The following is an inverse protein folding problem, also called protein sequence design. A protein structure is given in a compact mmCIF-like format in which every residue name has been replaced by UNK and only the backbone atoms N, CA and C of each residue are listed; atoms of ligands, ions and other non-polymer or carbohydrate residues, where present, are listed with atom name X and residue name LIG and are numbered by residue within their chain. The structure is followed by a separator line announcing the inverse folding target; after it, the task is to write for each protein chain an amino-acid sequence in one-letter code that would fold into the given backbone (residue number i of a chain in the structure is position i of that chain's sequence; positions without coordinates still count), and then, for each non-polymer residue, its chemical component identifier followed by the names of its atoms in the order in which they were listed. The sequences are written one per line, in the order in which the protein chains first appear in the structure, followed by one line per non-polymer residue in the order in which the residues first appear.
data_IF_574017222332
#
_entry.id   IF_574017222332
#
_cell.length_a   1.000
_cell.length_b   1.000
_cell.length_c   1.000
_cell.angle_alpha   90.00
_cell.angle_beta   90.00
_cell.angle_gamma   90.00
#
_symmetry.space_group_name_H-M   'P 1'
#
loop_
_entity.id
_entity.type
_entity.pdbx_description
1 polymer ?
#
# COMPACT_ATOMS: atom_id res chain seq x y z
N UNK A 1 -6.82 -1.43 18.98
CA UNK A 1 -7.88 -1.41 18.53
C UNK A 1 -7.21 -1.21 16.82
N UNK A 2 -7.56 -1.85 15.89
CA UNK A 2 -7.09 -2.30 14.78
C UNK A 2 -7.94 -1.02 13.28
N UNK A 3 -7.49 -1.19 12.69
CA UNK A 3 -8.40 -0.27 11.33
C UNK A 3 -7.70 -0.64 9.59
N UNK A 4 -8.36 -0.99 8.78
CA UNK A 4 -7.73 -1.25 7.58
C UNK A 4 -8.78 -0.16 7.24
N UNK A 5 -7.33 0.40 5.80
CA UNK A 5 -7.96 1.75 5.06
C UNK A 5 -7.77 0.59 3.65
N UNK A 6 -8.37 0.77 2.90
CA UNK A 6 -8.45 0.43 1.03
C UNK A 6 -8.26 1.76 0.38
N UNK A 7 -7.60 1.88 -0.38
CA UNK A 7 -7.59 3.29 -1.52
C UNK A 7 -7.01 2.58 -2.82
N UNK A 8 -7.29 3.41 -3.80
CA UNK A 8 -7.49 2.65 -5.30
C UNK A 8 -6.55 3.75 -5.90
N UNK A 9 -5.59 3.51 -6.51
CA UNK A 9 -4.26 4.35 -6.94
C UNK A 9 -3.79 3.77 -8.22
N UNK A 10 -4.03 4.35 -9.59
CA UNK A 10 -3.39 3.59 -11.09
C UNK A 10 -3.57 1.98 -10.99
N UNK A 11 -4.73 1.39 -11.02
CA UNK A 11 -4.84 0.16 -11.14
C UNK A 11 -4.53 -0.64 -9.91
N UNK A 12 -4.05 -0.20 -8.95
CA UNK A 12 -3.71 -0.68 -7.81
C UNK A 12 -4.30 -0.73 -6.33
N UNK A 13 -4.95 -1.43 -6.05
CA UNK A 13 -5.23 -1.52 -4.50
C UNK A 13 -4.06 -1.12 -3.49
N UNK A 14 -4.17 -0.55 -2.49
CA UNK A 14 -3.74 -0.64 -1.22
C UNK A 14 -4.10 -0.32 -0.30
N UNK A 15 -4.25 -1.25 0.68
CA UNK A 15 -4.79 -1.59 1.87
C UNK A 15 -3.76 -1.52 2.87
N UNK A 16 -4.11 -0.76 4.00
CA UNK A 16 -3.26 -0.09 4.92
C UNK A 16 -3.73 -0.35 6.47
N UNK A 17 -3.50 -1.59 7.06
CA UNK A 17 -4.12 -2.21 8.00
C UNK A 17 -2.87 -1.52 9.27
N UNK A 18 -3.91 -0.18 10.39
CA UNK A 18 -3.21 -0.06 11.45
C UNK A 18 -3.42 -0.69 12.66
N UNK A 19 -2.73 -0.90 14.18
CA UNK A 19 -2.92 -1.62 15.15
C UNK A 19 -2.11 -0.67 15.96
N UNK A 20 -3.28 -0.39 16.55
CA UNK A 20 -2.60 0.55 18.03
C UNK A 20 -2.51 -0.69 18.91
N UNK A 21 -1.09 -0.59 19.61
CA UNK A 21 -0.31 -1.68 20.36
C UNK A 21 0.21 -0.53 21.58
N UNK A 22 -0.26 -0.26 22.66
CA UNK A 22 0.55 0.80 23.63
C UNK A 22 0.21 2.53 23.20
N UNK A 23 1.52 2.93 22.81
CA UNK A 23 2.03 4.03 22.85
C UNK A 23 2.65 3.38 21.22
N UNK A 24 2.73 2.62 20.83
CA UNK A 24 3.01 2.14 19.52
C UNK A 24 1.81 2.10 18.22
N UNK A 25 1.93 2.60 16.84
CA UNK A 25 1.16 2.10 16.00
C UNK A 25 1.95 1.34 14.82
N UNK A 26 1.29 -0.11 14.98
CA UNK A 26 2.08 -1.38 13.88
C UNK A 26 1.20 -0.73 12.57
N UNK A 27 1.72 -0.66 11.84
CA UNK A 27 0.83 -0.35 10.14
C UNK A 27 1.27 -1.86 9.50
N UNK A 28 0.54 -2.39 8.94
CA UNK A 28 0.96 -3.36 7.55
C UNK A 28 0.24 -2.71 6.35
N UNK A 29 1.18 -2.86 5.23
CA UNK A 29 1.01 -2.05 3.93
C UNK A 29 0.84 -3.14 3.01
N UNK A 30 -0.26 -2.93 2.11
CA UNK A 30 -0.19 -4.18 1.02
C UNK A 30 -0.36 -3.48 -0.45
N UNK A 31 0.21 -3.75 -1.34
CA UNK A 31 0.31 -3.29 -2.87
C UNK A 31 -0.61 -4.25 -3.55
N UNK A 32 -1.91 -4.49 -4.06
CA UNK A 32 -2.48 -6.00 -4.74
C UNK A 32 -3.15 -4.70 -6.08
N UNK A 33 -2.29 -5.88 -7.87
CA UNK A 33 -2.74 -5.07 -8.91
C UNK A 33 -4.33 -5.25 -8.83
N UNK A 34 -5.41 -4.46 -9.33
CA UNK A 34 -6.80 -4.70 -9.85
C UNK A 34 -6.72 -5.37 -10.54
N UNK A 35 -7.39 -6.36 -10.78
CA UNK A 35 -7.56 -7.56 -12.00
C UNK A 35 -8.68 -6.80 -12.98
N UNK A 36 -8.03 -6.49 -14.35
CA UNK A 36 -8.87 -6.35 -15.71
C UNK A 36 -9.08 -7.46 -16.38
N UNK A 37 -10.46 -6.93 -17.22
CA UNK A 37 -10.55 -8.62 -18.04
C UNK A 37 -9.32 -9.09 -19.05
N UNK A 38 -8.91 -9.96 -18.64
CA UNK A 38 -7.99 -10.72 -19.34
C UNK A 38 -6.70 -11.03 -18.52
N UNK A 39 -6.45 -10.98 -17.44
CA UNK A 39 -5.55 -10.53 -16.51
C UNK A 39 -5.29 -11.85 -15.18
N UNK A 40 -5.10 -12.69 -15.07
CA UNK A 40 -5.22 -13.85 -14.69
C UNK A 40 -3.97 -13.75 -13.10
N UNK A 41 -3.96 -12.54 -12.26
CA UNK A 41 -3.21 -12.95 -10.95
C UNK A 41 -3.78 -11.57 -10.35
N UNK A 42 -4.33 -11.23 -9.31
CA UNK A 42 -4.66 -10.60 -7.90
C UNK A 42 -3.66 -11.06 -6.87
N UNK A 43 -1.89 -10.95 -7.32
CA UNK A 43 -1.55 -10.53 -6.38
C UNK A 43 -0.51 -10.03 -5.76
N UNK A 44 -0.26 -9.98 -4.62
CA UNK A 44 -0.09 -8.60 -3.76
C UNK A 44 1.47 -8.29 -4.37
N UNK A 45 1.76 -7.25 -5.12
CA UNK A 45 3.02 -6.97 -5.89
C UNK A 45 3.87 -6.30 -4.85
N UNK A 46 3.47 -5.49 -3.46
CA UNK A 46 4.46 -5.48 -2.64
C UNK A 46 3.51 -5.34 -1.27
N UNK A 47 4.61 -5.92 -0.15
CA UNK A 47 3.91 -5.58 1.20
C UNK A 47 4.53 -5.38 2.36
N UNK A 48 4.77 -4.58 2.95
CA UNK A 48 5.72 -4.13 4.39
C UNK A 48 5.00 -4.09 5.40
N UNK A 49 5.95 -3.76 6.76
CA UNK A 49 5.24 -3.58 8.04
C UNK A 49 5.99 -2.50 8.40
N UNK A 50 5.99 -1.99 9.16
CA UNK A 50 6.41 -0.76 10.34
C UNK A 50 5.81 -0.75 11.49
N UNK A 51 6.41 0.30 12.42
CA UNK A 51 6.11 0.29 14.13
C UNK A 51 6.59 1.39 14.08
N UNK A 52 5.59 2.63 14.12
CA UNK A 52 6.14 3.82 15.10
C UNK A 52 5.17 4.72 15.89
N UNK A 53 5.80 5.35 16.51
CA UNK A 53 5.19 6.25 17.87
C UNK A 53 4.58 7.65 17.25
N UNK A 54 3.50 7.30 17.66
CA UNK A 54 2.79 9.02 17.07
C UNK A 54 1.29 8.88 16.86
N UNK A 55 0.67 10.00 15.95
CA UNK A 55 -0.36 9.84 15.77
C UNK A 55 -0.64 8.59 14.71
N UNK A 56 -1.99 7.76 14.72
CA UNK A 56 -1.89 7.24 14.15
C UNK A 56 -2.44 7.86 12.40
N UNK A 57 -3.27 8.47 12.06
CA UNK A 57 -3.66 9.16 11.25
C UNK A 57 -2.30 9.94 10.14
N UNK A 58 -1.10 10.71 11.08
CA UNK A 58 -0.14 11.18 10.05
C UNK A 58 0.78 10.18 9.59
N UNK A 59 0.47 8.95 10.34
CA UNK A 59 1.60 7.58 10.03
C UNK A 59 0.80 6.87 8.94
N UNK A 60 -0.49 6.89 9.03
CA UNK A 60 -1.03 6.36 8.05
C UNK A 60 -0.77 7.20 6.70
N UNK A 61 -1.26 8.19 6.69
CA UNK A 61 -1.11 9.70 5.42
C UNK A 61 0.35 9.06 4.88
N UNK A 62 1.57 9.03 5.82
CA UNK A 62 2.88 8.54 5.29
C UNK A 62 2.84 7.65 4.44
N UNK A 63 2.19 6.45 5.37
CA UNK A 63 2.75 5.00 4.57
C UNK A 63 2.02 5.26 3.39
N UNK A 64 0.74 5.69 3.22
CA UNK A 64 0.34 5.97 2.19
C UNK A 64 0.64 6.46 1.21
N UNK A 65 1.48 7.82 1.62
CA UNK A 65 2.30 8.98 0.24
C UNK A 65 3.08 7.49 -0.28
N UNK A 66 3.75 6.71 0.74
CA UNK A 66 5.35 6.01 0.26
C UNK A 66 4.67 4.98 -0.32
N UNK A 67 3.43 4.20 0.09
CA UNK A 67 2.57 3.13 -1.37
C UNK A 67 2.16 3.68 -2.53
N UNK A 68 1.76 4.76 -3.13
CA UNK A 68 1.77 5.79 -3.85
C UNK A 68 3.01 5.83 -4.92
N UNK A 69 4.25 6.39 -4.59
CA UNK A 69 5.60 6.73 -5.02
C UNK A 69 5.87 5.06 -5.51
N UNK A 70 5.62 3.99 -4.65
CA UNK A 70 6.00 2.61 -5.02
C UNK A 70 5.28 2.58 -6.12
N UNK A 71 4.13 2.60 -6.31
CA UNK A 71 2.92 2.17 -7.20
C UNK A 71 3.76 2.66 -8.44
N UNK A 72 4.20 4.18 -8.29
CA UNK A 72 4.63 5.15 -9.37
C UNK A 72 5.93 4.43 -10.01
N UNK A 73 6.68 4.05 -9.29
CA UNK A 73 8.03 3.05 -10.09
C UNK A 73 7.44 2.23 -10.35
N UNK A 74 6.56 1.34 -9.88
CA UNK A 74 6.05 -0.14 -11.26
C UNK A 74 5.79 0.11 -12.51
N UNK A 75 4.68 1.35 -12.23
CA UNK A 75 4.02 1.92 -13.78
C UNK A 75 4.89 2.39 -14.70
N UNK A 76 5.67 3.53 -13.68
CA UNK A 76 6.96 3.39 -14.86
C UNK A 76 8.13 2.47 -15.12
N UNK A 77 8.56 1.40 -14.72
CA UNK A 77 9.67 0.21 -14.70
C UNK A 77 8.19 -0.35 -15.97
N UNK A 78 7.27 -0.41 -16.13
CA UNK A 78 6.72 -1.06 -17.09
C UNK A 78 6.34 -0.85 -18.40
N UNK A 79 6.66 1.09 -18.42
CA UNK A 79 6.26 1.54 -19.47
C UNK A 79 7.89 1.43 -20.20
N UNK A 80 8.66 1.68 -19.63
CA UNK A 80 10.64 1.41 -19.85
C UNK A 80 10.73 -0.23 -20.42
N UNK A 81 10.03 -1.16 -20.16
CA UNK A 81 10.14 -1.96 -20.89
C UNK A 81 9.46 -3.09 -21.92
N UNK A 82 8.81 -1.53 -22.39
CA UNK A 82 7.56 -2.30 -23.71
C UNK A 82 7.85 -1.70 -24.81
N UNK A 83 9.70 -0.74 -24.56
CA UNK A 83 9.71 0.10 -25.69
C UNK A 83 10.98 -1.02 -26.78
#
# INVERSE_FOLDING_TARGET
MSETHTFSYQRHSIAIAIRLNGDRVDVSVRIEQIPHAGASGAGALHAWTMSETGSPNDIREAALARAMRIVDGMVRGARSNAA
#
